data_IF_603879017056
#
_entry.id   IF_603879017056
#
_cell.length_a   1.000
_cell.length_b   1.000
_cell.length_c   1.000
_cell.angle_alpha   90.00
_cell.angle_beta   90.00
_cell.angle_gamma   90.00
#
_symmetry.space_group_name_H-M   'P 1'
#
loop_
_entity.id
_entity.type
_entity.pdbx_description
1 polymer ?
#
# COMPACT_ATOMS: atom_id res chain seq x y z
N UNK A 1 -25.24 5.84 35.40
CA UNK A 1 -26.31 5.58 34.36
C UNK A 1 -26.20 5.49 33.11
N UNK A 2 -26.49 4.26 32.73
CA UNK A 2 -25.90 4.24 31.32
C UNK A 2 -27.00 5.23 30.21
N UNK A 3 -26.39 5.93 29.77
CA UNK A 3 -26.78 6.71 28.78
C UNK A 3 -28.00 5.79 27.57
N UNK A 4 -28.90 6.45 27.90
CA UNK A 4 -30.11 6.14 26.84
C UNK A 4 -30.14 6.27 25.84
N UNK A 5 -29.70 5.44 24.73
CA UNK A 5 -29.48 5.35 23.16
C UNK A 5 -30.97 6.51 22.54
N UNK A 6 -31.05 7.47 22.24
CA UNK A 6 -31.69 8.14 21.56
C UNK A 6 -31.88 7.89 20.17
N UNK A 7 -33.07 7.93 19.45
CA UNK A 7 -33.34 7.43 17.87
C UNK A 7 -32.18 8.53 17.06
N UNK A 8 -32.00 9.66 17.91
CA UNK A 8 -31.66 11.05 17.29
C UNK A 8 -29.77 10.62 17.66
N UNK A 9 -29.25 9.91 18.14
CA UNK A 9 -27.99 9.74 18.62
C UNK A 9 -27.52 8.90 18.15
N UNK A 10 -28.54 7.87 17.96
CA UNK A 10 -28.14 6.27 16.83
C UNK A 10 -28.02 6.69 15.39
N UNK A 11 -28.68 7.76 14.68
CA UNK A 11 -28.87 7.67 13.40
C UNK A 11 -27.80 8.96 13.43
N UNK A 12 -27.69 10.04 14.22
CA UNK A 12 -26.26 10.32 14.39
C UNK A 12 -25.12 9.99 14.28
N UNK A 13 -25.01 8.75 15.12
CA UNK A 13 -23.73 7.75 15.01
C UNK A 13 -23.43 7.27 13.79
N UNK A 14 -24.76 6.94 13.61
CA UNK A 14 -24.60 5.74 12.22
C UNK A 14 -24.25 6.96 10.86
N UNK A 15 -24.82 7.92 10.99
CA UNK A 15 -24.40 8.57 9.42
C UNK A 15 -23.10 9.12 9.68
N UNK A 16 -22.30 9.28 10.84
CA UNK A 16 -20.25 9.70 10.93
C UNK A 16 -19.84 8.28 10.61
N UNK A 17 -20.14 7.01 11.19
CA UNK A 17 -19.19 5.63 10.63
C UNK A 17 -19.53 5.87 9.23
N UNK A 18 -20.75 5.44 8.62
CA UNK A 18 -21.74 5.45 7.53
C UNK A 18 -20.17 6.35 6.19
N UNK A 19 -20.19 7.58 6.74
CA UNK A 19 -19.33 8.45 5.87
C UNK A 19 -18.25 8.36 6.18
N UNK A 20 -17.30 8.13 7.55
CA UNK A 20 -15.79 7.74 7.55
C UNK A 20 -15.30 6.23 6.89
N UNK A 21 -16.59 5.43 6.63
CA UNK A 21 -16.14 4.16 6.07
C UNK A 21 -16.36 4.38 4.00
N UNK A 22 -16.47 5.89 3.94
CA UNK A 22 -16.10 5.94 2.57
C UNK A 22 -15.31 6.62 1.97
N UNK A 23 -14.04 6.63 3.44
CA UNK A 23 -12.92 7.93 2.69
C UNK A 23 -12.10 6.59 2.86
N UNK A 24 -11.56 6.10 1.86
CA UNK A 24 -10.66 5.05 1.97
C UNK A 24 -9.39 5.39 0.91
N UNK A 25 -8.02 4.61 1.35
CA UNK A 25 -6.74 5.79 0.67
C UNK A 25 -6.67 5.27 -0.59
N UNK A 26 -6.15 6.03 -1.41
CA UNK A 26 -5.98 5.95 -2.92
C UNK A 26 -5.20 4.24 -3.43
N UNK A 27 -4.47 3.70 -2.72
CA UNK A 27 -3.87 2.12 -3.13
C UNK A 27 -4.83 1.37 -3.15
N UNK A 28 -5.89 1.91 -2.43
CA UNK A 28 -7.32 0.77 -2.68
C UNK A 28 -8.25 0.59 -4.30
N UNK A 29 -8.63 2.05 -3.84
CA UNK A 29 -9.61 2.28 -5.41
C UNK A 29 -8.59 2.33 -6.64
N UNK A 30 -7.33 2.92 -6.73
CA UNK A 30 -6.27 3.49 -8.00
C UNK A 30 -6.90 4.94 -8.24
N UNK A 31 -6.54 5.12 -9.59
CA UNK A 31 -6.68 6.33 -9.72
C UNK A 31 -5.63 6.38 -11.10
N UNK A 32 -5.92 8.02 -11.59
CA UNK A 32 -4.80 8.10 -12.63
C UNK A 32 -3.55 8.36 -12.53
N UNK A 33 -2.76 7.01 -12.98
CA UNK A 33 -1.35 7.51 -12.52
C UNK A 33 -1.07 6.58 -11.82
N UNK A 34 -1.66 5.83 -10.92
CA UNK A 34 -1.50 4.97 -10.10
C UNK A 34 -1.59 3.27 -10.78
N UNK A 35 -0.35 2.82 -10.40
CA UNK A 35 -0.04 0.98 -11.48
C UNK A 35 -0.43 0.24 -10.25
N UNK A 36 -1.19 -0.84 -10.47
CA UNK A 36 -1.96 -1.58 -9.54
C UNK A 36 -0.34 -2.57 -8.94
N UNK A 37 -0.55 -2.98 -7.76
CA UNK A 37 -0.13 -4.12 -7.40
C UNK A 37 0.15 -5.06 -8.71
N UNK A 38 -0.32 -5.75 -8.83
CA UNK A 38 -1.18 -6.70 -10.24
C UNK A 38 0.39 -6.50 -11.69
N UNK A 39 0.02 -5.38 -11.16
CA UNK A 39 0.98 -4.62 -13.05
C UNK A 39 2.28 -4.58 -12.22
N UNK A 40 2.69 -4.81 -11.09
CA UNK A 40 4.28 -4.81 -11.11
C UNK A 40 5.21 -6.03 -11.36
N UNK A 41 5.71 -5.66 -12.49
CA UNK A 41 7.29 -7.11 -11.87
C UNK A 41 7.74 -7.80 -10.96
N UNK A 42 7.81 -9.03 -10.73
CA UNK A 42 8.50 -9.83 -9.10
C UNK A 42 10.13 -9.15 -10.17
N UNK A 43 11.21 -8.70 -9.33
CA UNK A 43 12.41 -8.95 -9.84
C UNK A 43 13.11 -9.47 -8.91
N UNK A 44 14.61 -10.64 -9.11
CA UNK A 44 15.36 -10.71 -8.27
C UNK A 44 16.76 -10.41 -8.68
N UNK A 45 17.33 -9.90 -7.84
CA UNK A 45 18.70 -9.09 -8.25
C UNK A 45 19.74 -9.82 -7.87
N UNK A 46 20.82 -10.51 -8.33
CA UNK A 46 22.18 -10.95 -8.08
C UNK A 46 23.30 -10.70 -8.13
N UNK A 47 24.00 -10.27 -7.69
CA UNK A 47 25.09 -9.18 -7.58
C UNK A 47 24.47 -7.74 -6.47
N UNK A 48 24.17 -7.76 -5.72
CA UNK A 48 23.88 -5.75 -5.23
C UNK A 48 24.67 -5.21 -5.49
N UNK A 49 26.27 -5.23 -6.27
CA UNK A 49 27.37 -3.92 -6.37
C UNK A 49 27.02 -3.75 -7.76
N UNK A 50 27.45 -2.70 -8.03
CA UNK A 50 27.72 -2.15 -9.39
C UNK A 50 26.50 -1.76 -10.34
N UNK A 51 25.81 -2.79 -11.64
CA UNK A 51 25.28 -2.88 -12.10
C UNK A 51 23.74 -3.45 -11.19
N UNK A 52 24.01 -4.21 -10.97
CA UNK A 52 22.99 -4.97 -10.20
C UNK A 52 21.80 -3.56 -8.81
N UNK A 53 23.17 -2.86 -8.36
CA UNK A 53 22.81 -1.38 -7.26
C UNK A 53 21.71 -0.75 -8.21
N UNK A 54 22.92 -0.44 -9.28
CA UNK A 54 21.98 0.67 -10.67
C UNK A 54 20.87 0.02 -11.30
N UNK A 55 20.58 -1.21 -11.53
CA UNK A 55 19.52 -1.67 -11.95
C UNK A 55 18.22 -1.43 -10.82
N UNK A 56 19.04 -1.83 -9.64
CA UNK A 56 17.94 -2.08 -8.16
C UNK A 56 17.19 -0.93 -8.16
N UNK A 57 17.55 0.84 -8.36
CA UNK A 57 17.32 1.75 -8.06
C UNK A 57 16.75 2.43 -9.62
N UNK A 58 16.99 1.67 -10.49
CA UNK A 58 16.19 1.99 -11.76
C UNK A 58 14.62 1.57 -11.84
N UNK A 59 14.61 0.54 -11.19
CA UNK A 59 13.62 -0.12 -11.34
C UNK A 59 12.86 -0.34 -9.84
N UNK A 60 13.16 0.76 -9.21
CA UNK A 60 12.76 0.43 -7.86
C UNK A 60 11.00 0.86 -7.86
N UNK A 61 10.33 1.74 -8.95
CA UNK A 61 8.80 1.49 -9.07
C UNK A 61 8.46 -0.20 -9.33
N UNK A 62 9.27 -0.98 -9.55
CA UNK A 62 8.65 -2.44 -9.26
C UNK A 62 8.88 -3.55 -8.32
N UNK A 63 8.19 -4.24 -8.15
CA UNK A 63 8.31 -5.08 -7.16
C UNK A 63 9.61 -5.54 -6.95
N UNK A 64 10.79 -5.69 -6.14
CA UNK A 64 11.86 -5.88 -5.71
C UNK A 64 11.36 -6.94 -4.49
N UNK A 65 11.70 -8.38 -4.69
CA UNK A 65 11.60 -9.48 -4.18
C UNK A 65 12.70 -10.52 -3.60
N UNK A 66 13.48 -10.27 -4.60
CA UNK A 66 15.08 -10.86 -3.95
C UNK A 66 15.97 -10.30 -4.02
N UNK A 67 17.29 -10.10 -3.43
CA UNK A 67 18.21 -9.66 -3.85
C UNK A 67 19.54 -11.00 -2.99
N UNK A 68 20.31 -11.28 -3.58
CA UNK A 68 21.34 -11.60 -3.26
C UNK A 68 22.79 -11.00 -3.70
N UNK A 69 24.04 -11.51 -2.65
CA UNK A 69 24.94 -11.21 -2.84
C UNK A 69 26.63 -11.67 -2.23
N UNK A 70 27.69 -12.16 -3.48
CA UNK A 70 28.52 -13.07 -2.74
C UNK A 70 29.04 -12.81 -1.59
N UNK A 71 28.99 -11.42 -1.67
CA UNK A 71 29.93 -10.58 -0.15
C UNK A 71 28.89 -11.04 1.16
N UNK A 72 28.95 -12.02 1.14
CA UNK A 72 29.01 -12.68 2.88
C UNK A 72 30.33 -11.30 3.64
N UNK A 73 30.01 -10.41 4.08
CA UNK A 73 30.34 -9.87 5.51
C UNK A 73 29.40 -9.66 6.67
#
# INVERSE_FOLDING_TARGET
MPEDITRRGFVSNSSKVALGAMIVPRHVLGGPGYQAPSDTLNIAIVGAGGVGGENAQELGTENIVAVCDIDHQ
#
